data_IF_729678366192
#
_entry.id   IF_729678366192
#
_cell.length_a   1.000
_cell.length_b   1.000
_cell.length_c   1.000
_cell.angle_alpha   90.00
_cell.angle_beta   90.00
_cell.angle_gamma   90.00
#
_symmetry.space_group_name_H-M   'P 1'
#
loop_
_entity.id
_entity.type
_entity.pdbx_description
1 polymer ?
#
# COMPACT_ATOMS: atom_id res chain seq x y z
N UNK A 1 38.24 10.97 9.15
CA UNK A 1 36.23 9.86 9.56
C UNK A 1 35.79 10.49 7.85
N UNK A 2 35.70 9.90 7.24
CA UNK A 2 35.03 9.68 5.51
C UNK A 2 34.08 9.92 5.58
N UNK A 3 33.55 10.92 4.75
CA UNK A 3 32.27 11.54 4.51
C UNK A 3 31.47 10.66 3.59
N UNK A 4 31.27 9.37 3.87
CA UNK A 4 30.46 8.42 2.87
C UNK A 4 29.20 7.78 3.94
N UNK A 5 29.13 8.60 5.43
CA UNK A 5 27.93 7.73 5.97
C UNK A 5 26.48 8.47 6.09
N UNK A 6 26.63 9.79 5.34
CA UNK A 6 25.48 10.50 4.96
C UNK A 6 24.51 9.98 3.83
N UNK A 7 24.91 9.03 2.75
CA UNK A 7 24.63 8.91 1.73
C UNK A 7 23.66 7.88 1.99
N UNK A 8 23.38 7.21 2.80
CA UNK A 8 22.34 6.19 3.60
C UNK A 8 21.30 6.95 4.30
N UNK A 9 20.96 8.32 4.18
CA UNK A 9 19.55 8.89 4.83
C UNK A 9 18.32 8.06 3.76
N UNK A 10 17.75 7.44 4.77
CA UNK A 10 16.52 6.72 3.61
C UNK A 10 16.11 7.77 2.64
N UNK A 11 16.59 7.03 1.13
CA UNK A 11 16.37 8.68 0.00
C UNK A 11 14.74 8.18 -0.61
N UNK A 12 13.90 7.43 0.59
CA UNK A 12 12.40 7.22 0.51
C UNK A 12 11.66 7.98 0.97
N UNK A 13 11.15 9.36 0.14
CA UNK A 13 9.90 10.25 0.18
C UNK A 13 9.12 9.81 0.18
N UNK A 14 8.74 8.85 -0.10
CA UNK A 14 6.68 8.00 0.00
C UNK A 14 7.21 6.35 0.16
N UNK A 15 6.34 5.79 0.84
CA UNK A 15 6.20 4.35 0.71
C UNK A 15 6.19 3.78 -0.47
N UNK A 16 5.68 4.34 -1.94
CA UNK A 16 5.30 4.30 -2.75
C UNK A 16 7.07 3.39 -3.91
N UNK A 17 8.00 4.33 -3.53
CA UNK A 17 9.32 4.03 -3.83
C UNK A 17 10.05 2.79 -3.63
N UNK A 18 9.70 2.35 -2.18
CA UNK A 18 9.76 1.58 -1.44
C UNK A 18 9.07 -0.27 -1.96
N UNK A 19 7.93 0.17 -2.35
CA UNK A 19 7.41 -0.79 -3.21
C UNK A 19 7.71 -1.13 -4.29
N UNK A 20 7.82 -0.27 -5.15
CA UNK A 20 8.94 -0.36 -7.14
C UNK A 20 10.17 -1.37 -6.87
N UNK A 21 10.64 -0.90 -5.77
CA UNK A 21 11.89 -1.38 -5.86
C UNK A 21 11.95 -3.07 -6.13
N UNK A 22 12.84 -3.84 -6.93
CA UNK A 22 13.25 -4.86 -7.35
C UNK A 22 13.84 -5.66 -5.65
N UNK A 23 13.80 -6.98 -5.89
CA UNK A 23 13.78 -7.83 -5.12
C UNK A 23 15.50 -7.18 -4.14
N UNK A 24 16.53 -7.61 -5.19
CA UNK A 24 17.70 -7.44 -4.33
C UNK A 24 18.24 -5.93 -4.01
N UNK A 25 16.97 -4.92 -4.24
CA UNK A 25 17.07 -3.62 -4.19
C UNK A 25 16.82 -3.14 -2.55
N UNK A 26 15.57 -3.85 -2.21
CA UNK A 26 14.55 -4.17 -1.02
C UNK A 26 15.69 -4.76 0.12
N UNK A 27 16.27 -6.02 -0.27
CA UNK A 27 17.48 -6.84 0.33
C UNK A 27 18.67 -5.73 0.35
N UNK A 28 19.08 -4.66 0.19
CA UNK A 28 20.15 -3.78 0.13
C UNK A 28 19.21 -2.73 1.61
N UNK A 29 17.88 -2.59 0.79
CA UNK A 29 17.49 -1.33 2.12
C UNK A 29 16.85 -1.66 3.35
N UNK A 30 17.92 -2.90 3.71
CA UNK A 30 17.66 -3.29 5.14
C UNK A 30 18.20 -2.33 5.96
N UNK A 31 17.34 -2.14 6.88
CA UNK A 31 17.70 -1.19 8.27
C UNK A 31 17.33 -0.93 9.45
N UNK A 32 17.43 -0.62 10.56
CA UNK A 32 16.81 -0.35 11.71
C UNK A 32 15.43 0.62 11.51
N UNK A 33 16.42 1.37 10.87
CA UNK A 33 15.19 2.74 10.55
C UNK A 33 14.27 2.78 9.34
N UNK A 34 14.73 1.44 8.57
CA UNK A 34 13.28 1.08 7.60
C UNK A 34 12.30 0.66 7.83
N UNK A 35 13.04 -0.64 8.82
CA UNK A 35 12.17 -1.52 9.59
C UNK A 35 10.92 -0.80 10.47
N UNK A 36 11.64 0.30 11.11
CA UNK A 36 10.61 1.44 12.15
C UNK A 36 9.64 2.33 10.90
N UNK A 37 10.24 3.05 9.88
CA UNK A 37 9.29 3.21 8.65
C UNK A 37 8.13 2.54 8.35
N UNK A 38 8.78 1.01 7.75
CA UNK A 38 7.56 0.41 7.74
C UNK A 38 7.33 0.15 8.37
N UNK A 39 7.02 -0.55 9.36
CA UNK A 39 6.02 0.05 10.43
C UNK A 39 5.17 0.43 11.37
N UNK A 40 5.94 1.55 11.32
CA UNK A 40 5.21 3.24 11.48
C UNK A 40 3.91 3.20 9.94
N UNK A 41 4.43 3.09 9.20
CA UNK A 41 3.24 3.40 7.31
C UNK A 41 2.24 2.33 7.90
N UNK A 42 2.72 1.34 7.71
CA UNK A 42 1.54 -0.41 7.87
C UNK A 42 0.82 0.21 8.96
N UNK A 43 0.91 0.60 10.30
CA UNK A 43 0.15 1.00 11.50
C UNK A 43 -0.77 2.13 11.12
N UNK A 44 -0.66 3.05 10.47
CA UNK A 44 -0.92 4.43 10.11
C UNK A 44 -2.02 3.85 9.03
N UNK A 45 -1.41 3.16 7.68
CA UNK A 45 -2.23 3.12 6.78
C UNK A 45 -3.03 1.93 6.60
N UNK A 46 -3.44 0.94 7.65
CA UNK A 46 -4.02 -0.11 7.67
C UNK A 46 -4.26 -0.59 8.75
N UNK A 47 -4.84 0.76 9.66
CA UNK A 47 -5.85 0.84 10.72
C UNK A 47 -5.19 0.29 12.00
N UNK A 48 -3.88 0.14 12.60
CA UNK A 48 -3.22 -0.26 13.65
C UNK A 48 -2.83 -1.56 13.02
N UNK A 49 -2.79 -1.99 11.47
CA UNK A 49 -2.19 -3.23 11.39
C UNK A 49 -0.69 -3.61 11.64
N UNK A 50 -0.66 -4.93 12.72
CA UNK A 50 1.19 -4.83 13.08
C UNK A 50 1.68 -5.72 12.12
N UNK A 51 2.86 -5.49 11.56
CA UNK A 51 3.58 -6.46 11.09
C UNK A 51 3.59 -7.84 11.40
N UNK A 52 4.00 -9.07 10.41
CA UNK A 52 4.56 -10.29 11.41
C UNK A 52 6.47 -9.86 11.40
N UNK A 53 6.66 -10.87 12.15
CA UNK A 53 8.24 -10.56 12.67
C UNK A 53 8.97 -10.59 11.63
N UNK A 54 9.96 -9.03 11.82
CA UNK A 54 10.98 -9.24 10.76
C UNK A 54 12.34 -9.02 11.12
N UNK A 55 13.03 -10.39 11.08
CA UNK A 55 14.01 -10.56 12.06
C UNK A 55 15.46 -10.18 10.87
N UNK A 56 15.60 -10.11 9.46
CA UNK A 56 16.19 -9.87 8.67
C UNK A 56 15.74 -9.73 7.33
N UNK A 57 16.79 -9.31 6.51
CA UNK A 57 16.57 -8.76 4.86
C UNK A 57 15.98 -9.24 4.23
N UNK A 58 15.76 -10.64 4.36
CA UNK A 58 14.77 -11.31 3.49
C UNK A 58 13.30 -11.29 3.56
N UNK A 59 12.87 -11.40 5.05
CA UNK A 59 11.95 -10.95 6.01
C UNK A 59 11.27 -9.83 5.46
N UNK A 60 12.16 -8.67 5.53
CA UNK A 60 11.70 -7.50 4.91
C UNK A 60 11.34 -6.95 3.70
N UNK A 61 12.08 -7.79 2.77
CA UNK A 61 11.51 -7.92 1.33
C UNK A 61 10.76 -8.75 0.71
N UNK A 62 9.66 -10.22 1.67
CA UNK A 62 9.04 -10.92 1.58
C UNK A 62 7.82 -9.90 1.68
N UNK A 63 7.85 -8.70 3.36
CA UNK A 63 6.79 -8.50 3.62
C UNK A 63 6.12 -7.54 2.83
N UNK A 64 7.31 -6.69 1.98
CA UNK A 64 6.80 -5.47 1.48
C UNK A 64 6.44 -5.81 0.27
N UNK A 65 6.63 -6.84 -0.58
CA UNK A 65 6.37 -7.79 -1.83
C UNK A 65 4.85 -8.09 -1.28
N UNK A 66 4.89 -8.92 -0.25
CA UNK A 66 2.73 -9.22 -0.05
C UNK A 66 2.32 -8.22 0.35
N UNK A 67 2.61 -7.09 0.79
CA UNK A 67 1.85 -5.92 0.84
C UNK A 67 1.71 -5.11 -0.32
N UNK A 68 2.59 -5.20 -1.76
CA UNK A 68 2.33 -4.56 -2.99
C UNK A 68 1.06 -5.47 -3.54
N UNK A 69 1.46 -6.75 -3.73
CA UNK A 69 0.94 -7.83 -4.28
C UNK A 69 -0.89 -7.29 -3.63
N UNK A 70 -0.91 -7.79 -2.26
CA UNK A 70 -2.43 -7.28 -1.86
C UNK A 70 -2.84 -5.82 -2.02
N UNK A 71 -2.23 -4.79 -2.19
CA UNK A 71 -2.48 -3.36 -2.55
C UNK A 71 -2.77 -3.23 -4.30
N UNK A 72 -2.22 -4.25 -5.04
CA UNK A 72 -2.60 -3.94 -6.39
C UNK A 72 -3.46 -5.15 -6.94
N UNK A 73 -3.76 -6.01 -5.91
CA UNK A 73 -4.93 -7.27 -6.26
C UNK A 73 -6.04 -6.23 -6.14
N UNK A 74 -6.22 -5.74 -4.29
CA UNK A 74 -7.39 -4.96 -4.23
C UNK A 74 -7.59 -3.88 -5.38
N UNK A 75 -6.93 -2.65 -5.48
CA UNK A 75 -7.05 -1.79 -6.40
C UNK A 75 -7.58 -2.31 -7.63
N UNK A 76 -6.70 -3.53 -8.28
CA UNK A 76 -7.40 -4.17 -9.48
C UNK A 76 -8.93 -4.37 -9.39
N UNK A 77 -9.22 -5.17 -7.99
CA UNK A 77 -10.04 -5.30 -8.22
C UNK A 77 -11.59 -4.31 -8.13
N UNK A 78 -11.06 -3.02 -7.09
CA UNK A 78 -11.73 -2.03 -7.06
C UNK A 78 -12.03 -1.49 -8.70
N UNK A 79 -10.65 -0.89 -9.47
CA UNK A 79 -11.45 -0.53 -10.76
C UNK A 79 -12.16 -1.09 -11.58
N UNK A 80 -12.05 -3.09 -11.53
CA UNK A 80 -13.19 -3.77 -12.17
C UNK A 80 -14.65 -2.76 -12.08
N UNK A 81 -14.58 -2.87 -10.52
CA UNK A 81 -16.13 -2.65 -9.81
C UNK A 81 -16.84 -1.45 -9.96
N UNK A 82 -15.82 -0.50 -9.82
CA UNK A 82 -16.51 1.07 -10.86
C UNK A 82 -16.60 1.37 -12.26
N UNK A 83 -16.03 0.05 -12.73
CA UNK A 83 -16.16 0.12 -14.25
C UNK A 83 -17.70 -0.39 -14.51
N UNK A 84 -17.98 -2.07 -13.76
CA UNK A 84 -19.10 -2.13 -13.93
C UNK A 84 -20.21 -0.84 -13.28
N UNK A 85 -19.80 -0.69 -12.18
CA UNK A 85 -21.07 0.25 -11.51
C UNK A 85 -21.15 1.43 -12.69
N UNK A 86 -20.36 1.98 -13.17
CA UNK A 86 -20.56 3.11 -14.55
C UNK A 86 -21.08 2.20 -15.82
N UNK A 87 -20.81 1.19 -16.21
CA UNK A 87 -21.56 0.89 -17.31
C UNK A 87 -23.02 0.21 -16.95
N UNK A 88 -23.23 -0.73 -15.86
CA UNK A 88 -24.74 -0.95 -15.04
C UNK A 88 -25.83 -0.20 -14.95
N UNK A 89 -24.89 1.18 -13.98
CA UNK A 89 -25.55 2.08 -13.68
C UNK A 89 -26.72 1.56 -12.39
N UNK A 90 -26.66 0.38 -11.95
CA UNK A 90 -27.87 0.03 -11.32
C UNK A 90 -27.63 0.10 -9.47
N UNK A 91 -28.56 0.29 -8.44
CA UNK A 91 -28.64 -0.07 -7.48
C UNK A 91 -27.65 -1.05 -6.51
N UNK A 92 -27.80 -2.30 -7.21
CA UNK A 92 -27.08 -3.84 -7.34
C UNK A 92 -25.56 -3.12 -7.52
N UNK A 93 -24.90 -2.68 -8.70
CA UNK A 93 -23.87 -2.55 -8.89
C UNK A 93 -23.26 -1.57 -7.76
N UNK A 94 -23.93 -0.39 -7.74
CA UNK A 94 -23.56 0.45 -6.67
C UNK A 94 -23.32 0.05 -5.22
N UNK A 95 -24.31 -1.03 -4.65
CA UNK A 95 -24.24 -2.00 -3.22
C UNK A 95 -22.93 -2.52 -2.99
N UNK A 96 -22.77 -3.67 -4.40
CA UNK A 96 -21.01 -4.22 -4.31
C UNK A 96 -20.25 -3.64 -4.56
N UNK A 97 -19.93 -2.08 -5.17
CA UNK A 97 -19.04 -1.25 -4.71
C UNK A 97 -18.53 -1.11 -3.52
N UNK A 98 -19.91 -0.38 -2.94
CA UNK A 98 -19.45 0.30 -1.52
C UNK A 98 -19.44 -0.85 -0.46
N UNK A 99 -19.96 -1.87 -0.89
CA UNK A 99 -19.49 -3.09 0.21
C UNK A 99 -17.73 -3.25 -0.03
N UNK A 100 -17.43 -3.66 -0.92
CA UNK A 100 -15.98 -3.86 -1.72
C UNK A 100 -15.28 -2.48 -0.74
N UNK A 101 -15.61 -1.49 -1.25
CA UNK A 101 -14.78 -0.27 -0.59
C UNK A 101 -14.60 -0.41 1.25
N UNK A 102 -16.13 -0.91 2.43
CA UNK A 102 -15.84 -1.30 3.13
C UNK A 102 -14.90 -2.37 3.28
N UNK A 103 -14.50 -3.18 2.69
CA UNK A 103 -13.29 -4.57 2.90
C UNK A 103 -12.13 -3.67 2.94
N UNK A 104 -11.67 -2.65 2.41
CA UNK A 104 -10.44 -2.27 2.04
C UNK A 104 -9.70 -2.04 3.29
N UNK A 105 -8.58 -2.68 3.38
CA UNK A 105 -7.37 -2.44 5.10
C UNK A 105 -7.02 -1.24 4.80
N UNK A 106 -6.99 -0.71 3.35
CA UNK A 106 -5.68 0.46 3.12
C UNK A 106 -6.42 2.02 2.82
N UNK A 107 -6.53 2.58 4.18
CA UNK A 107 -6.97 4.15 4.45
C UNK A 107 -6.94 4.87 3.26
N UNK A 108 -5.13 4.87 2.53
CA UNK A 108 -5.10 5.76 1.40
C UNK A 108 -5.64 5.22 -0.12
N UNK A 109 -6.35 3.93 0.20
CA UNK A 109 -7.24 3.34 -1.33
C UNK A 109 -8.44 4.00 -0.91
N UNK A 110 -8.60 4.19 0.21
CA UNK A 110 -10.64 4.34 0.93
C UNK A 110 -10.32 5.82 0.62
N UNK A 111 -9.68 6.80 0.77
CA UNK A 111 -9.70 8.20 -0.05
C UNK A 111 -9.48 8.74 -0.94
N UNK A 112 -9.04 7.41 -2.05
CA UNK A 112 -9.14 7.66 -3.58
C UNK A 112 -10.38 6.90 -3.65
N UNK A 113 -11.32 5.91 -3.46
CA UNK A 113 -12.02 5.34 -3.83
C UNK A 113 -13.60 6.18 -3.19
N UNK A 114 -13.06 6.62 -2.09
CA UNK A 114 -14.49 8.17 -1.85
C UNK A 114 -14.24 9.74 -2.95
N UNK A 115 -13.05 9.91 -3.10
CA UNK A 115 -12.49 11.00 -4.11
C UNK A 115 -12.71 11.01 -5.26
N UNK A 116 -13.26 9.64 -5.90
CA UNK A 116 -13.84 9.33 -7.32
C UNK A 116 -15.02 10.00 -7.26
N UNK A 117 -15.33 10.88 -8.36
CA UNK A 117 -16.12 12.11 -8.58
C UNK A 117 -17.62 11.37 -9.06
N UNK A 118 -18.08 10.35 -8.01
CA UNK A 118 -19.54 10.65 -7.91
C UNK A 118 -20.38 11.66 -7.41
N UNK A 119 -19.82 12.75 -8.48
CA UNK A 119 -20.93 13.83 -8.07
C UNK A 119 -22.18 13.41 -8.83
N UNK A 120 -22.96 12.70 -7.71
CA UNK A 120 -24.51 12.41 -7.89
C UNK A 120 -25.12 13.68 -7.82
N UNK A 121 -25.67 14.52 -9.46
CA UNK A 121 -26.34 15.16 -10.19
C UNK A 121 -26.89 14.51 -11.07
#
# INVERSE_FOLDING_TARGET
MTSNDKSRQSNWNNFDALFELPEHERVKAWSQENLEFLQNFVAVEMNHYSLPDIANAQDFSEVIKVLRLNYRLWNQRLMKLMWINDELRSAEAQNDLAEFINTCPWNMLIEVARDVPGQLN
#
